data_IF_804303222842
#
_entry.id   IF_804303222842
#
_cell.length_a   1.000
_cell.length_b   1.000
_cell.length_c   1.000
_cell.angle_alpha   90.00
_cell.angle_beta   90.00
_cell.angle_gamma   90.00
#
_symmetry.space_group_name_H-M   'P 1'
#
loop_
_entity.id
_entity.type
_entity.pdbx_description
1 polymer ?
#
# COMPACT_ATOMS: atom_id res chain seq x y z
N UNK A 1 36.11 26.08 -30.68
CA UNK A 1 35.58 25.29 -31.55
C UNK A 1 34.67 24.09 -31.02
N UNK A 2 33.27 24.22 -30.70
CA UNK A 2 32.12 23.89 -30.61
C UNK A 2 32.19 22.06 -29.90
N UNK A 3 31.88 22.04 -28.65
CA UNK A 3 31.64 20.69 -27.78
C UNK A 3 30.48 19.96 -28.50
N UNK A 4 29.17 20.62 -29.46
CA UNK A 4 28.13 20.24 -29.87
C UNK A 4 28.14 19.73 -31.34
N UNK A 5 29.56 20.07 -32.23
CA UNK A 5 29.61 19.54 -32.97
C UNK A 5 30.11 17.97 -33.14
N UNK A 6 30.94 17.77 -31.90
CA UNK A 6 31.01 16.18 -31.58
C UNK A 6 30.05 14.95 -31.72
N UNK A 7 28.44 15.74 -31.53
CA UNK A 7 27.62 14.74 -30.77
C UNK A 7 26.71 14.74 -32.50
N UNK A 8 27.19 14.41 -33.31
CA UNK A 8 26.70 14.10 -34.65
C UNK A 8 26.26 12.94 -34.17
N UNK A 9 25.04 12.65 -34.50
CA UNK A 9 23.93 11.14 -34.23
C UNK A 9 24.45 10.27 -35.37
N UNK A 10 25.09 10.40 -36.93
CA UNK A 10 26.11 8.80 -36.87
C UNK A 10 27.60 8.39 -36.19
N UNK A 11 28.14 9.69 -35.14
CA UNK A 11 29.46 9.40 -34.29
C UNK A 11 28.63 7.91 -33.66
N UNK A 12 27.46 8.86 -32.57
CA UNK A 12 27.23 8.26 -31.49
C UNK A 12 26.61 6.44 -32.04
N UNK A 13 25.93 6.50 -33.06
CA UNK A 13 25.53 5.26 -33.71
C UNK A 13 26.99 4.23 -33.57
N UNK A 14 27.75 4.60 -34.61
CA UNK A 14 29.03 3.95 -34.38
C UNK A 14 29.50 3.92 -33.08
N UNK A 15 29.57 4.51 -32.00
CA UNK A 15 29.90 4.41 -31.04
C UNK A 15 29.60 3.29 -30.06
N UNK A 16 28.44 3.11 -30.34
CA UNK A 16 27.25 2.19 -29.34
C UNK A 16 27.54 0.99 -30.15
N UNK A 17 27.47 1.13 -31.43
CA UNK A 17 27.83 -0.30 -32.14
C UNK A 17 29.63 -0.99 -31.99
N UNK A 18 30.43 -0.24 -31.24
CA UNK A 18 31.68 -0.22 -30.95
C UNK A 18 31.69 -0.87 -29.80
N UNK A 19 31.04 -0.54 -28.80
CA UNK A 19 30.53 -0.99 -27.32
C UNK A 19 29.74 -2.29 -27.41
N UNK A 20 29.04 -2.87 -28.26
CA UNK A 20 28.24 -4.26 -28.41
C UNK A 20 29.45 -4.69 -28.92
N UNK A 21 30.12 -4.75 -30.01
CA UNK A 21 31.33 -5.67 -30.16
C UNK A 21 32.34 -5.97 -28.92
N UNK A 22 32.50 -4.76 -28.46
CA UNK A 22 33.46 -5.01 -26.97
C UNK A 22 32.68 -6.16 -26.14
N UNK A 23 31.83 -5.76 -25.59
CA UNK A 23 30.74 -6.54 -24.80
C UNK A 23 30.51 -8.29 -25.15
N UNK A 24 30.53 -8.16 -26.26
CA UNK A 24 31.00 -9.99 -26.96
C UNK A 24 31.97 -10.66 -26.88
N UNK A 25 33.52 -9.61 -27.08
CA UNK A 25 34.32 -10.11 -27.07
C UNK A 25 34.78 -11.03 -25.54
N UNK A 26 34.08 -10.08 -24.19
CA UNK A 26 34.38 -10.80 -22.78
C UNK A 26 33.13 -11.51 -22.25
N UNK A 27 32.29 -12.07 -22.71
CA UNK A 27 30.63 -11.66 -22.45
C UNK A 27 30.76 -12.65 -20.82
N UNK A 28 31.48 -13.29 -20.44
CA UNK A 28 31.02 -13.87 -18.99
C UNK A 28 31.39 -12.80 -18.28
N UNK A 29 32.19 -12.15 -18.46
CA UNK A 29 32.26 -10.74 -17.23
C UNK A 29 31.68 -9.65 -17.90
N UNK A 30 31.10 -9.37 -19.01
CA UNK A 30 30.15 -8.34 -18.94
C UNK A 30 28.75 -8.58 -18.53
N UNK A 31 28.59 -9.88 -18.59
CA UNK A 31 27.16 -10.52 -18.14
C UNK A 31 27.09 -10.82 -16.55
N UNK A 32 28.13 -10.60 -16.22
CA UNK A 32 28.17 -10.54 -14.35
C UNK A 32 28.16 -9.24 -13.96
N UNK A 33 28.96 -8.79 -14.84
CA UNK A 33 28.76 -6.88 -14.32
C UNK A 33 27.45 -6.28 -14.70
N UNK A 34 26.94 -6.50 -15.47
CA UNK A 34 25.95 -6.50 -16.10
C UNK A 34 24.45 -6.87 -14.91
N UNK A 35 24.76 -7.88 -14.15
CA UNK A 35 23.91 -8.79 -13.35
C UNK A 35 23.72 -7.85 -12.33
N UNK A 36 24.75 -6.93 -11.62
CA UNK A 36 24.74 -6.21 -10.49
C UNK A 36 23.73 -4.60 -10.92
N UNK A 37 24.13 -4.68 -11.89
CA UNK A 37 23.27 -3.49 -12.32
C UNK A 37 21.54 -3.54 -12.84
N UNK A 38 21.66 -5.19 -13.46
CA UNK A 38 20.16 -5.85 -13.93
C UNK A 38 19.40 -5.72 -12.32
N UNK A 39 20.09 -6.53 -11.62
CA UNK A 39 19.29 -6.95 -10.26
C UNK A 39 19.05 -5.21 -9.79
N UNK A 40 20.01 -4.68 -9.23
CA UNK A 40 19.76 -3.56 -8.70
C UNK A 40 18.66 -2.61 -9.09
N UNK A 41 18.67 -2.44 -10.56
CA UNK A 41 17.48 -1.63 -11.27
C UNK A 41 16.13 -2.54 -11.12
N UNK A 42 15.96 -3.93 -11.29
CA UNK A 42 14.74 -4.56 -11.46
C UNK A 42 14.37 -4.24 -9.98
N UNK A 43 15.26 -4.91 -8.76
CA UNK A 43 14.50 -4.38 -7.55
C UNK A 43 14.07 -2.75 -7.29
N UNK A 44 14.96 -1.60 -7.83
CA UNK A 44 14.45 -0.46 -7.87
C UNK A 44 12.97 -0.20 -8.67
N UNK A 45 12.78 -1.18 -9.20
CA UNK A 45 11.27 -0.77 -10.41
C UNK A 45 10.21 -1.96 -9.39
N UNK A 46 10.82 -3.10 -8.67
CA UNK A 46 9.75 -3.64 -8.23
C UNK A 46 9.37 -3.50 -7.36
N UNK A 47 10.45 -2.28 -6.28
CA UNK A 47 9.93 -1.89 -4.94
C UNK A 47 8.70 -0.34 -5.24
N UNK A 48 9.04 0.62 -5.97
CA UNK A 48 8.02 1.18 -6.51
C UNK A 48 6.89 0.92 -7.21
N UNK A 49 6.76 -0.11 -7.62
CA UNK A 49 5.57 -0.64 -8.84
C UNK A 49 4.77 -1.26 -7.72
N UNK A 50 5.51 -2.29 -6.58
CA UNK A 50 4.84 -2.63 -5.59
C UNK A 50 4.28 -1.75 -4.30
N UNK A 51 5.25 -0.98 -4.14
CA UNK A 51 4.92 0.24 -3.02
C UNK A 51 3.53 0.89 -3.20
N UNK A 52 4.21 1.81 -4.76
CA UNK A 52 2.79 2.43 -5.00
C UNK A 52 1.43 1.30 -5.29
N UNK A 53 1.30 0.04 -5.59
CA UNK A 53 0.21 -0.50 -5.67
C UNK A 53 -0.57 -0.72 -4.47
N UNK A 54 0.27 -1.09 -3.44
CA UNK A 54 -0.38 -1.47 -2.03
C UNK A 54 -0.53 -0.39 -1.60
N UNK A 55 0.22 0.91 -1.60
CA UNK A 55 -0.42 2.48 -0.89
C UNK A 55 -1.83 2.38 -1.59
N UNK A 56 -1.99 2.30 -3.04
CA UNK A 56 -3.28 2.42 -3.44
C UNK A 56 -4.34 1.06 -3.06
N UNK A 57 -4.28 0.41 -3.02
CA UNK A 57 -4.91 -0.56 -2.38
C UNK A 57 -5.82 -0.43 -0.98
N UNK A 58 -4.37 0.14 -0.27
CA UNK A 58 -4.82 0.28 0.87
C UNK A 58 -5.52 1.71 1.05
N UNK A 59 -5.06 2.60 0.17
CA UNK A 59 -6.31 3.98 0.26
C UNK A 59 -7.52 3.34 -0.09
N UNK A 60 -7.50 2.45 -1.20
CA UNK A 60 -8.80 2.26 -1.31
C UNK A 60 -9.57 1.36 -0.53
N UNK A 61 -9.27 0.55 0.08
CA UNK A 61 -9.86 0.16 1.22
C UNK A 61 -10.05 1.06 2.26
N UNK A 62 -9.62 1.78 3.02
CA UNK A 62 -9.98 2.77 3.64
C UNK A 62 -10.81 3.12 3.49
N UNK A 63 -10.78 4.36 1.95
CA UNK A 63 -11.94 4.92 1.65
C UNK A 63 -12.80 4.26 1.77
N UNK A 64 -13.17 3.03 1.55
CA UNK A 64 -14.14 2.10 1.00
C UNK A 64 -15.11 1.96 2.50
N UNK A 65 -14.02 1.48 3.70
CA UNK A 65 -14.63 1.75 5.02
C UNK A 65 -15.44 3.08 5.60
N UNK A 66 -15.85 4.20 4.88
CA UNK A 66 -16.87 5.35 5.10
C UNK A 66 -15.85 6.89 4.53
N UNK A 67 -16.41 7.93 4.52
CA UNK A 67 -15.56 8.73 4.78
C UNK A 67 -15.53 9.58 5.88
N UNK A 68 -14.70 10.45 6.64
CA UNK A 68 -14.76 10.97 8.00
C UNK A 68 -15.21 10.30 8.88
N UNK A 69 -15.20 8.83 8.94
CA UNK A 69 -15.21 8.17 10.17
C UNK A 69 -14.43 8.31 11.10
N UNK A 70 -15.32 8.37 12.39
CA UNK A 70 -14.82 7.58 13.91
C UNK A 70 -14.94 7.04 14.35
N UNK A 71 -14.38 6.09 15.05
CA UNK A 71 -15.15 5.03 15.87
C UNK A 71 -14.51 5.27 17.28
N UNK A 72 -15.43 5.08 18.36
CA UNK A 72 -15.30 5.39 19.40
C UNK A 72 -15.61 3.70 20.25
N UNK A 73 -14.39 2.90 20.46
CA UNK A 73 -14.69 1.72 20.96
C UNK A 73 -15.02 1.69 22.78
N UNK A 74 -15.27 0.64 23.43
CA UNK A 74 -15.31 0.64 24.92
C UNK A 74 -13.69 -0.06 25.43
N UNK A 75 -13.25 1.21 25.80
CA UNK A 75 -11.79 0.54 26.71
C UNK A 75 -11.35 -0.79 26.61
N UNK A 76 -10.13 -1.71 26.95
CA UNK A 76 -9.88 -2.95 27.49
C UNK A 76 -10.46 -2.97 28.52
N UNK A 77 -11.03 -4.24 28.72
CA UNK A 77 -11.38 -4.66 30.30
C UNK A 77 -10.19 -4.76 30.99
N UNK A 78 -9.54 -4.58 32.11
CA UNK A 78 -8.43 -5.01 32.50
C UNK A 78 -9.24 -5.54 34.06
N UNK A 79 -8.09 -6.92 34.45
CA UNK A 79 -8.49 -7.26 35.31
C UNK A 79 -7.57 -8.47 35.61
N UNK A 80 -7.20 -7.90 36.58
CA UNK A 80 -5.89 -8.88 37.24
C UNK A 80 -4.94 -8.33 36.43
N UNK A 81 -4.29 -7.07 35.92
CA UNK A 81 -3.50 -7.07 35.16
C UNK A 81 -3.38 -7.38 33.60
N UNK A 82 -4.47 -7.76 33.37
CA UNK A 82 -4.45 -8.76 31.62
C UNK A 82 -5.53 -7.95 31.30
N UNK A 83 -5.26 -7.60 29.78
CA UNK A 83 -5.75 -6.83 29.13
C UNK A 83 -6.27 -7.21 28.27
N UNK A 84 -8.18 -7.56 28.25
CA UNK A 84 -9.03 -8.59 26.93
C UNK A 84 -9.03 -7.58 25.66
N UNK A 85 -8.52 -6.58 25.37
CA UNK A 85 -8.57 -6.17 24.16
C UNK A 85 -9.27 -5.06 24.06
N UNK A 86 -9.45 -3.95 22.87
CA UNK A 86 -10.32 -3.06 22.64
C UNK A 86 -12.01 -3.30 22.58
N UNK A 87 -13.10 -2.92 23.01
CA UNK A 87 -14.34 -3.12 22.83
C UNK A 87 -14.87 -3.96 24.03
N UNK A 88 -13.75 -4.68 24.68
CA UNK A 88 -14.27 -5.64 25.76
C UNK A 88 -14.51 -5.00 27.38
N UNK A 89 -14.28 -3.51 27.58
CA UNK A 89 -14.80 -3.13 28.90
C UNK A 89 -16.44 -2.40 28.72
N UNK A 90 -17.32 -2.65 29.34
CA UNK A 90 -19.03 -2.24 29.19
C UNK A 90 -19.07 -0.98 29.51
N UNK A 91 -18.42 0.18 29.18
CA UNK A 91 -18.51 1.50 29.31
C UNK A 91 -19.11 2.18 28.62
N UNK A 92 -19.53 2.09 26.99
CA UNK A 92 -20.48 3.02 26.63
C UNK A 92 -21.46 2.27 26.84
N UNK A 93 -22.83 3.55 26.45
CA UNK A 93 -23.89 3.40 26.17
C UNK A 93 -24.72 3.82 25.58
N UNK A 94 -25.93 3.71 25.12
CA UNK A 94 -26.85 4.43 24.06
C UNK A 94 -26.87 5.99 24.69
N UNK A 95 -26.87 6.38 25.67
CA UNK A 95 -27.17 7.94 26.40
C UNK A 95 -25.94 8.27 25.95
N UNK A 96 -24.69 7.72 25.83
CA UNK A 96 -23.57 8.66 25.54
C UNK A 96 -23.47 8.79 23.95
N UNK A 97 -24.30 7.94 22.82
CA UNK A 97 -24.05 8.03 21.45
C UNK A 97 -25.28 9.22 21.41
N UNK A 98 -26.24 9.21 22.01
CA UNK A 98 -27.44 10.45 21.61
C UNK A 98 -26.52 12.06 22.56
N UNK A 99 -25.90 11.51 23.37
CA UNK A 99 -25.22 13.37 23.78
C UNK A 99 -24.27 13.60 22.69
N UNK A 100 -23.35 12.68 22.17
CA UNK A 100 -22.68 13.12 20.95
C UNK A 100 -23.04 13.23 20.20
N UNK A 101 -24.34 12.92 19.62
CA UNK A 101 -25.06 13.53 18.66
C UNK A 101 -25.84 14.75 18.54
N UNK A 102 -26.02 14.78 20.17
CA UNK A 102 -26.99 16.51 20.56
C UNK A 102 -25.77 17.61 20.31
N UNK A 103 -25.01 16.94 21.00
CA UNK A 103 -23.80 18.27 21.98
C UNK A 103 -22.95 18.29 20.72
N UNK A 104 -22.09 17.72 19.67
CA UNK A 104 -21.46 18.22 18.80
C UNK A 104 -21.82 18.23 17.37
N UNK A 105 -21.98 19.60 17.09
CA UNK A 105 -22.43 20.12 15.74
C UNK A 105 -21.36 19.07 14.71
N UNK A 106 -20.66 18.59 14.64
CA UNK A 106 -19.29 18.47 13.45
C UNK A 106 -20.20 17.46 13.06
N UNK A 107 -20.54 16.20 14.18
CA UNK A 107 -21.43 15.04 13.90
C UNK A 107 -22.28 14.93 12.39
N UNK A 108 -22.51 14.28 11.40
CA UNK A 108 -23.33 14.16 10.40
C UNK A 108 -24.24 13.22 10.68
N UNK A 109 -23.86 12.31 11.27
CA UNK A 109 -24.58 10.84 11.59
C UNK A 109 -23.71 10.04 12.49
N UNK A 110 -24.55 8.87 13.27
CA UNK A 110 -24.00 8.39 14.32
C UNK A 110 -25.03 7.15 14.01
N UNK A 111 -23.84 5.78 14.44
CA UNK A 111 -24.67 4.42 14.73
C UNK A 111 -24.00 3.95 16.06
N UNK A 112 -25.07 3.40 16.89
CA UNK A 112 -24.27 2.82 18.28
C UNK A 112 -24.15 1.36 17.61
N UNK A 113 -23.22 0.84 17.66
CA UNK A 113 -23.12 -0.94 17.46
C UNK A 113 -22.78 -1.49 18.72
N UNK A 114 -23.86 -3.16 18.52
CA UNK A 114 -23.66 -4.05 19.15
C UNK A 114 -22.93 -5.17 18.49
N UNK A 115 -21.96 -5.85 18.86
CA UNK A 115 -21.24 -6.81 17.93
C UNK A 115 -21.26 -8.16 19.16
N UNK A 116 -22.39 -9.18 18.16
CA UNK A 116 -21.84 -10.34 18.71
C UNK A 116 -21.83 -11.97 17.32
N UNK A 117 -20.76 -12.85 18.02
CA UNK A 117 -21.04 -14.01 16.52
C UNK A 117 -22.19 -15.21 16.78
N UNK A 118 -23.11 -15.48 16.19
CA UNK A 118 -24.31 -16.37 16.16
C UNK A 118 -23.87 -17.26 14.93
N UNK A 119 -24.68 -18.27 15.21
CA UNK A 119 -25.15 -19.09 14.10
C UNK A 119 -26.28 -18.24 13.61
N UNK A 120 -26.42 -18.83 12.22
CA UNK A 120 -27.45 -18.57 11.35
C UNK A 120 -28.36 -19.94 10.80
N UNK A 121 -29.39 -19.39 10.97
CA UNK A 121 -30.08 -20.65 10.15
C UNK A 121 -31.00 -20.46 9.16
N UNK A 122 -31.27 -21.11 7.78
CA UNK A 122 -32.24 -20.46 7.08
C UNK A 122 -31.94 -22.00 6.08
N UNK A 123 -32.80 -22.19 5.48
CA UNK A 123 -33.15 -23.40 3.93
C UNK A 123 -32.47 -24.51 4.67
N UNK A 124 -32.33 -24.96 5.87
CA UNK A 124 -31.79 -26.38 5.98
C UNK A 124 -30.26 -25.99 6.29
N UNK A 125 -29.97 -24.51 5.68
CA UNK A 125 -28.67 -24.62 6.20
C UNK A 125 -28.10 -23.85 7.54
N UNK A 126 -26.81 -24.00 7.83
CA UNK A 126 -26.10 -23.24 8.98
C UNK A 126 -24.94 -22.62 8.64
N UNK A 127 -24.90 -21.33 9.01
CA UNK A 127 -23.57 -20.40 9.09
C UNK A 127 -23.22 -19.56 10.40
N UNK A 128 -21.99 -19.26 10.36
CA UNK A 128 -21.82 -18.77 11.62
C UNK A 128 -21.33 -17.63 11.20
N UNK A 129 -21.73 -16.70 11.57
CA UNK A 129 -21.58 -14.76 11.08
C UNK A 129 -21.72 -14.43 12.34
N UNK A 130 -20.80 -12.99 11.69
CA UNK A 130 -21.29 -11.66 12.67
C UNK A 130 -22.33 -10.83 12.49
N UNK A 131 -23.20 -11.17 13.76
CA UNK A 131 -24.86 -10.33 13.56
C UNK A 131 -24.24 -8.95 14.86
N UNK A 132 -24.25 -7.70 13.31
CA UNK A 132 -24.48 -6.52 14.52
C UNK A 132 -25.30 -5.62 14.29
N UNK A 133 -25.32 -5.06 15.69
CA UNK A 133 -26.98 -4.13 15.44
C UNK A 133 -26.53 -3.05 15.77
N UNK A 134 -27.16 -1.97 14.48
CA UNK A 134 -26.36 -0.72 13.79
C UNK A 134 -28.21 0.23 14.52
N UNK A 135 -27.45 1.42 13.93
CA UNK A 135 -28.72 2.09 13.60
C UNK A 135 -29.26 2.03 12.09
N UNK A 136 -30.14 2.60 11.44
CA UNK A 136 -30.69 3.07 9.85
C UNK A 136 -29.43 3.61 8.98
N UNK A 137 -29.04 4.74 9.62
CA UNK A 137 -27.45 5.77 9.40
C UNK A 137 -26.16 4.79 9.12
N UNK A 138 -25.91 3.50 9.61
CA UNK A 138 -24.77 3.07 9.46
C UNK A 138 -24.62 2.50 8.03
N UNK A 139 -25.95 2.28 7.11
CA UNK A 139 -25.47 2.31 5.40
C UNK A 139 -24.44 3.43 4.80
N UNK A 140 -25.65 4.58 5.45
CA UNK A 140 -24.34 6.25 5.12
C UNK A 140 -23.21 6.30 5.69
N UNK A 141 -23.17 6.08 6.89
CA UNK A 141 -22.03 5.95 7.98
C UNK A 141 -20.37 5.50 7.25
N UNK A 142 -21.00 3.58 6.31
CA UNK A 142 -20.18 3.10 6.03
C UNK A 142 -20.11 3.41 4.49
N UNK A 143 -20.60 4.06 3.75
CA UNK A 143 -20.79 3.88 2.07
C UNK A 143 -21.17 2.77 1.52
N UNK A 144 -22.62 1.96 2.20
CA UNK A 144 -22.89 0.52 1.89
C UNK A 144 -23.75 0.93 0.89
N UNK A 145 -24.09 -0.06 -0.18
CA UNK A 145 -25.36 0.08 -0.73
C UNK A 145 -26.11 -1.37 -0.65
N UNK A 146 -27.42 -1.09 -0.79
CA UNK A 146 -27.80 -2.77 -1.19
C UNK A 146 -28.04 -2.82 -2.81
N UNK A 147 -28.09 -3.95 -2.94
CA UNK A 147 -28.75 -4.62 -4.33
C UNK A 147 -29.97 -5.20 -4.13
N UNK A 148 -30.37 -5.02 -3.13
CA UNK A 148 -32.13 -5.70 -3.27
C UNK A 148 -32.75 -5.42 -2.03
N UNK A 149 -33.64 -4.76 -1.97
CA UNK A 149 -34.92 -4.88 -0.55
C UNK A 149 -34.44 -3.26 0.37
N UNK A 150 -34.60 -3.03 1.22
CA UNK A 150 -34.36 -1.56 2.23
C UNK A 150 -33.50 -1.70 3.72
N UNK A 151 -33.46 -0.50 3.98
CA UNK A 151 -32.70 -1.04 5.32
C UNK A 151 -34.10 -0.72 6.26
N UNK A 152 -34.02 -1.43 7.34
CA UNK A 152 -34.75 -0.69 8.32
C UNK A 152 -34.98 0.43 9.29
N UNK A 153 -35.63 1.11 9.70
CA UNK A 153 -36.14 2.55 9.78
C UNK A 153 -35.71 2.87 11.46
N UNK A 154 -36.48 3.99 12.09
CA UNK A 154 -36.05 4.45 13.06
C UNK A 154 -37.35 3.66 13.86
N UNK A 155 -38.44 3.55 13.01
CA UNK A 155 -39.52 2.66 14.05
C UNK A 155 -39.27 1.51 14.33
N UNK A 156 -38.29 0.92 13.67
CA UNK A 156 -38.31 -0.61 13.24
C UNK A 156 -37.35 -0.67 14.72
N UNK A 157 -36.30 0.30 14.57
CA UNK A 157 -35.48 0.64 15.71
C UNK A 157 -36.18 0.75 17.39
N UNK A 158 -36.82 1.86 17.61
CA UNK A 158 -37.74 1.98 18.72
C UNK A 158 -38.71 0.63 19.03
N UNK A 159 -39.14 -0.27 17.99
CA UNK A 159 -40.17 -1.43 18.41
C UNK A 159 -39.24 -2.16 18.75
N UNK A 160 -38.02 -2.63 18.43
CA UNK A 160 -37.15 -3.92 18.82
C UNK A 160 -37.59 -4.37 17.67
N UNK A 161 -37.81 -4.39 16.39
CA UNK A 161 -38.66 -5.62 15.25
C UNK A 161 -37.26 -6.20 14.91
N UNK A 162 -37.65 -7.54 14.35
CA UNK A 162 -37.18 -8.61 14.42
C UNK A 162 -37.46 -8.54 12.50
N UNK A 163 -36.31 -7.93 12.09
CA UNK A 163 -35.48 -7.19 10.78
C UNK A 163 -34.29 -7.31 10.72
N UNK A 164 -33.81 -8.01 9.73
CA UNK A 164 -32.21 -8.12 9.33
C UNK A 164 -32.13 -7.88 7.86
N UNK A 165 -31.11 -6.89 7.59
CA UNK A 165 -30.05 -6.77 6.61
C UNK A 165 -29.00 -7.23 6.10
N UNK A 166 -29.04 -8.60 5.28
CA UNK A 166 -27.79 -9.80 5.44
C UNK A 166 -27.00 -8.87 4.53
N UNK A 167 -25.30 -9.69 5.04
CA UNK A 167 -24.04 -9.25 3.44
C UNK A 167 -23.92 -10.71 2.45
N UNK A 168 -23.64 -9.85 1.28
CA UNK A 168 -23.55 -10.97 0.39
C UNK A 168 -23.17 -12.30 0.64
N UNK A 169 -22.05 -12.78 1.63
CA UNK A 169 -21.42 -13.98 1.96
C UNK A 169 -22.53 -14.60 2.53
N UNK A 170 -22.54 -14.08 3.65
CA UNK A 170 -23.94 -14.60 4.80
C UNK A 170 -25.16 -15.16 3.57
N UNK A 171 -25.33 -14.01 2.90
CA UNK A 171 -26.69 -14.36 1.88
C UNK A 171 -26.52 -15.84 1.06
N UNK A 172 -24.99 -15.66 0.29
CA UNK A 172 -24.21 -17.22 -0.59
C UNK A 172 -24.48 -18.37 0.26
N UNK A 173 -23.93 -18.11 1.47
CA UNK A 173 -24.03 -19.68 2.08
C UNK A 173 -25.09 -20.44 2.88
N UNK A 174 -25.88 -19.35 3.02
CA UNK A 174 -27.22 -19.88 3.41
C UNK A 174 -28.63 -19.72 2.44
N UNK A 175 -28.76 -19.23 1.42
CA UNK A 175 -29.38 -19.17 0.70
C UNK A 175 -29.31 -19.43 -1.10
N UNK A 176 -27.45 -19.67 -1.37
CA UNK A 176 -26.83 -19.81 -2.65
C UNK A 176 -27.34 -18.64 -3.75
N UNK A 177 -27.41 -18.88 -4.53
CA UNK A 177 -27.86 -17.85 -5.53
C UNK A 177 -29.08 -17.16 -5.75
N UNK A 178 -30.26 -17.38 -4.62
CA UNK A 178 -31.29 -17.04 -4.35
C UNK A 178 -31.42 -16.07 -3.54
N UNK A 179 -32.36 -14.70 -4.15
CA UNK A 179 -32.46 -13.22 -3.80
C UNK A 179 -33.19 -13.76 -2.14
N UNK A 180 -32.36 -13.37 -0.94
CA UNK A 180 -32.94 -13.86 0.24
C UNK A 180 -34.27 -12.83 1.11
N UNK A 181 -34.22 -11.49 0.32
CA UNK A 181 -35.31 -10.77 0.68
C UNK A 181 -36.80 -11.31 0.70
N UNK A 182 -37.31 -11.39 1.58
CA UNK A 182 -38.68 -11.42 2.62
C UNK A 182 -38.43 -12.90 3.43
N UNK A 183 -37.41 -13.39 2.89
CA UNK A 183 -37.19 -14.88 3.85
C UNK A 183 -36.96 -15.05 5.22
N UNK A 184 -37.21 -15.89 5.56
CA UNK A 184 -36.86 -15.95 6.79
C UNK A 184 -35.31 -16.30 7.89
N UNK A 185 -34.64 -15.88 8.35
CA UNK A 185 -33.24 -16.32 9.20
C UNK A 185 -33.62 -16.40 10.34
N UNK A 186 -33.07 -17.58 11.20
CA UNK A 186 -32.71 -17.97 12.29
C UNK A 186 -31.53 -17.74 13.14
N UNK A 187 -31.34 -16.48 13.99
CA UNK A 187 -30.22 -16.06 14.73
C UNK A 187 -30.33 -16.72 16.35
N UNK A 188 -29.94 -17.87 17.11
CA UNK A 188 -30.32 -18.15 18.35
C UNK A 188 -31.39 -18.55 18.33
N UNK A 189 -31.97 -19.06 17.37
CA UNK A 189 -33.50 -19.92 18.00
C UNK A 189 -34.63 -18.25 17.40
N UNK A 190 -34.21 -17.19 17.48
CA UNK A 190 -35.04 -16.09 17.36
C UNK A 190 -35.25 -15.98 15.57
N UNK A 191 -36.25 -15.81 15.20
CA UNK A 191 -36.77 -15.51 13.55
C UNK A 191 -36.38 -14.11 13.12
N UNK A 192 -36.05 -13.59 12.26
CA UNK A 192 -35.67 -12.29 11.66
C UNK A 192 -36.12 -13.10 10.34
N UNK A 193 -36.90 -11.68 9.49
CA UNK A 193 -37.23 -11.67 8.21
C UNK A 193 -36.02 -10.68 7.50
N UNK A 194 -35.68 -11.44 6.50
CA UNK A 194 -34.48 -10.42 5.72
C UNK A 194 -35.37 -8.99 5.00
N UNK A 195 -35.07 -8.42 4.91
CA UNK A 195 -35.49 -7.08 4.00
C UNK A 195 -34.79 -6.20 3.41
N UNK A 196 -33.50 -6.80 3.06
CA UNK A 196 -32.26 -6.20 2.58
C UNK A 196 -31.15 -6.63 2.34
N UNK A 197 -30.74 -6.84 1.05
CA UNK A 197 -29.10 -7.39 0.75
C UNK A 197 -28.12 -6.81 0.65
N UNK A 198 -26.90 -6.81 1.43
CA UNK A 198 -25.83 -5.72 0.99
C UNK A 198 -25.03 -6.50 -0.06
N UNK A 199 -24.56 -4.93 -0.83
CA UNK A 199 -23.78 -5.08 -2.15
C UNK A 199 -22.45 -5.38 -1.27
N UNK A 200 -21.67 -7.05 -2.08
CA UNK A 200 -20.38 -7.16 -1.82
C UNK A 200 -18.95 -5.90 -1.85
N UNK A 201 -18.49 -6.10 -0.49
CA UNK A 201 -17.30 -5.21 -0.52
C UNK A 201 -16.20 -6.11 -0.57
N UNK A 202 -16.16 -7.34 0.15
CA UNK A 202 -15.13 -7.45 -0.46
C UNK A 202 -14.23 -8.16 1.19
N UNK A 203 -12.72 -8.23 0.95
CA UNK A 203 -12.22 -8.24 2.18
C UNK A 203 -12.07 -6.46 2.70
N UNK A 204 -11.84 -6.41 3.90
CA UNK A 204 -11.59 -4.93 4.72
C UNK A 204 -10.01 -4.68 4.83
N UNK A 205 -9.27 -3.67 5.16
CA UNK A 205 -8.36 -3.51 6.12
C UNK A 205 -8.22 -4.93 6.79
N UNK A 206 -7.25 -5.89 6.74
CA UNK A 206 -6.81 -6.43 7.57
C UNK A 206 -7.22 -7.99 7.36
N UNK A 207 -7.89 -8.42 6.39
CA UNK A 207 -7.74 -9.66 5.45
C UNK A 207 -9.19 -10.14 5.85
N UNK A 208 -10.16 -9.40 7.05
CA UNK A 208 -11.54 -10.32 7.40
C UNK A 208 -12.62 -9.57 6.22
N UNK A 209 -13.45 -10.43 5.51
CA UNK A 209 -14.65 -10.43 4.77
C UNK A 209 -15.53 -9.22 5.67
N UNK A 210 -15.59 -8.36 5.14
CA UNK A 210 -16.79 -6.91 5.70
C UNK A 210 -18.58 -7.83 5.14
N UNK A 211 -18.20 -9.02 4.09
CA UNK A 211 -19.67 -9.26 3.66
C UNK A 211 -20.22 -10.90 4.45
N UNK A 212 -19.57 -11.13 5.60
CA UNK A 212 -19.59 -12.07 6.48
C UNK A 212 -20.77 -11.78 7.58
N UNK A 213 -21.80 -10.51 7.47
CA UNK A 213 -22.59 -10.39 8.37
C UNK A 213 -23.95 -10.27 8.28
N UNK A 214 -25.14 -9.84 9.48
CA UNK A 214 -26.19 -9.55 9.27
C UNK A 214 -26.19 -8.52 10.40
N UNK A 215 -27.07 -7.19 9.60
CA UNK A 215 -27.41 -6.42 10.42
C UNK A 215 -28.57 -6.43 11.13
N UNK A 216 -29.03 -6.04 11.94
CA UNK A 216 -30.24 -5.79 12.51
C UNK A 216 -30.18 -4.46 13.65
N UNK A 217 -31.61 -4.21 14.12
CA UNK A 217 -31.55 -2.95 14.85
C UNK A 217 -30.89 -3.25 16.27
N UNK A 218 -30.24 -2.16 16.87
CA UNK A 218 -28.86 -2.24 17.72
C UNK A 218 -29.86 -2.51 18.60
N UNK A 219 -31.34 -2.14 19.42
CA UNK A 219 -32.19 -2.25 20.16
C UNK A 219 -32.59 -3.47 20.25
N UNK A 220 -32.78 -4.36 19.08
CA UNK A 220 -33.12 -5.54 18.90
C UNK A 220 -32.45 -6.72 19.47
N UNK A 221 -30.55 -6.15 18.87
CA UNK A 221 -28.77 -6.76 19.26
C UNK A 221 -29.57 -7.08 20.63
N UNK A 222 -29.46 -5.53 21.50
CA UNK A 222 -29.44 -5.61 22.94
C UNK A 222 -30.20 -6.13 23.75
N UNK A 223 -31.42 -6.60 23.32
CA UNK A 223 -32.84 -7.13 23.96
C UNK A 223 -32.79 -8.50 23.59
N UNK A 224 -32.65 -9.26 22.50
CA UNK A 224 -32.60 -10.33 22.46
C UNK A 224 -31.65 -11.37 22.24
N UNK A 225 -30.85 -10.54 22.04
CA UNK A 225 -28.99 -11.41 21.47
C UNK A 225 -28.41 -11.27 22.70
N UNK A 226 -27.89 -10.17 23.39
CA UNK A 226 -27.02 -10.09 23.92
C UNK A 226 -27.13 -9.68 25.35
N UNK A 227 -28.17 -9.18 25.89
CA UNK A 227 -28.74 -9.04 27.10
C UNK A 227 -28.11 -7.91 27.54
N UNK A 228 -27.35 -7.38 27.28
CA UNK A 228 -26.10 -5.88 27.14
C UNK A 228 -26.97 -4.76 27.54
N UNK A 229 -26.19 -3.51 28.47
CA UNK A 229 -27.05 -2.62 28.06
C UNK A 229 -25.52 -1.24 27.50
N UNK A 230 -24.40 -2.18 27.18
CA UNK A 230 -23.25 -1.40 26.78
C UNK A 230 -23.42 -1.49 25.03
N UNK A 231 -22.21 -0.52 25.15
CA UNK A 231 -22.19 -0.71 23.36
C UNK A 231 -20.64 -1.00 23.22
N UNK A 232 -20.61 -2.07 22.18
CA UNK A 232 -18.75 -2.64 21.56
C UNK A 232 -18.69 -1.42 21.38
N UNK A 233 -19.41 -0.35 20.38
CA UNK A 233 -18.28 0.86 20.06
C UNK A 233 -19.70 1.69 19.35
N UNK A 234 -19.22 3.05 19.40
CA UNK A 234 -20.00 3.98 18.82
C UNK A 234 -19.24 4.41 17.60
N UNK A 235 -19.96 4.56 16.04
CA UNK A 235 -19.41 5.35 14.93
C UNK A 235 -20.12 6.29 14.53
N UNK A 236 -19.23 7.16 14.09
CA UNK A 236 -19.88 8.74 14.00
C UNK A 236 -19.00 9.37 12.44
N UNK A 237 -20.12 9.50 11.50
CA UNK A 237 -19.37 10.40 10.54
C UNK A 237 -19.32 12.07 11.16
N UNK A 238 -18.23 12.50 10.44
CA UNK A 238 -17.98 13.81 10.61
C UNK A 238 -18.35 14.70 9.32
N UNK A 239 -19.00 15.81 9.59
CA UNK A 239 -19.14 16.44 7.89
C UNK A 239 -17.97 16.95 7.25
N UNK A 240 -16.98 17.73 7.99
CA UNK A 240 -15.98 17.82 7.25
C UNK A 240 -14.71 17.40 7.71
N UNK A 241 -13.59 16.58 6.37
CA UNK A 241 -12.50 16.21 7.12
C UNK A 241 -11.59 16.80 7.77
N UNK A 242 -11.95 18.24 7.39
CA UNK A 242 -10.81 19.08 8.31
C UNK A 242 -11.18 19.44 9.74
N UNK A 243 -12.73 19.02 9.97
CA UNK A 243 -12.80 19.16 11.50
C UNK A 243 -12.78 17.78 12.41
N UNK A 244 -12.51 16.90 11.26
CA UNK A 244 -12.01 15.35 11.93
C UNK A 244 -11.28 15.60 13.49
N UNK A 245 -9.99 15.84 13.59
CA UNK A 245 -9.43 16.33 15.22
C UNK A 245 -9.97 17.82 15.90
N UNK A 246 -10.60 18.23 15.58
CA UNK A 246 -11.07 18.86 16.57
C UNK A 246 -12.56 18.31 17.31
N UNK A 247 -13.20 17.70 16.18
CA UNK A 247 -14.55 16.98 16.76
C UNK A 247 -14.14 15.77 17.73
N UNK A 248 -12.84 14.65 17.38
CA UNK A 248 -12.19 14.27 17.96
C UNK A 248 -12.05 14.31 19.58
N UNK A 249 -11.30 15.73 19.58
CA UNK A 249 -11.32 16.26 21.04
C UNK A 249 -12.55 16.84 21.68
N UNK A 250 -13.30 16.74 21.17
CA UNK A 250 -14.40 17.44 21.53
C UNK A 250 -15.38 15.64 22.07
N UNK A 251 -15.46 14.73 21.59
CA UNK A 251 -15.75 13.59 21.32
C UNK A 251 -15.23 13.13 22.79
N UNK A 252 -13.59 13.34 23.24
CA UNK A 252 -13.02 12.52 24.13
C UNK A 252 -13.13 13.67 25.61
N UNK A 253 -13.54 14.87 25.35
CA UNK A 253 -13.82 16.20 26.61
C UNK A 253 -15.17 15.54 27.31
N UNK A 254 -15.97 15.45 26.26
CA UNK A 254 -17.76 15.31 26.42
C UNK A 254 -17.56 13.97 27.55
N UNK A 255 -17.08 12.59 26.73
CA UNK A 255 -16.88 11.39 27.49
C UNK A 255 -16.75 11.06 28.47
N UNK A 256 -14.74 11.48 28.58
CA UNK A 256 -14.41 11.58 29.89
C UNK A 256 -14.84 12.36 31.10
N UNK A 257 -15.80 13.60 30.42
CA UNK A 257 -17.13 14.44 31.49
C UNK A 257 -18.18 13.66 31.88
N UNK A 258 -18.82 12.70 30.93
CA UNK A 258 -19.78 11.92 31.55
C UNK A 258 -19.62 10.54 32.25
N UNK A 259 -18.14 10.05 31.64
CA UNK A 259 -17.64 9.37 32.73
C UNK A 259 -17.52 9.66 33.86
N UNK A 260 -16.92 10.92 34.21
CA UNK A 260 -17.02 11.23 35.29
C UNK A 260 -15.26 11.06 35.65
N UNK A 261 -14.31 10.70 34.55
CA UNK A 261 -12.85 10.07 34.69
C UNK A 261 -11.90 11.28 35.04
N UNK A 262 -11.40 10.88 36.23
CA UNK A 262 -10.22 12.42 36.73
C UNK A 262 -9.10 12.59 35.61
N UNK A 263 -8.41 13.77 35.81
CA UNK A 263 -7.96 14.66 35.05
C UNK A 263 -6.23 13.62 34.71
N UNK A 264 -6.00 12.43 35.49
CA UNK A 264 -4.93 11.68 35.86
C UNK A 264 -5.03 10.29 35.46
N UNK A 265 -6.76 10.26 34.97
CA UNK A 265 -6.77 8.51 34.53
C UNK A 265 -6.80 8.70 32.92
N UNK A 266 -6.60 7.31 32.93
CA UNK A 266 -6.48 6.73 31.69
C UNK A 266 -7.85 6.91 30.88
N UNK A 267 -8.53 6.92 29.66
CA UNK A 267 -9.60 7.34 29.29
C UNK A 267 -9.85 5.85 29.06
N UNK A 268 -11.62 5.05 29.31
CA UNK A 268 -11.79 3.80 29.48
C UNK A 268 -12.55 3.95 27.84
N UNK A 269 -12.14 4.12 27.24
CA UNK A 269 -12.60 4.22 25.63
C UNK A 269 -11.77 4.30 24.82
N UNK A 270 -11.61 4.49 23.43
CA UNK A 270 -10.04 4.39 22.62
C UNK A 270 -11.09 4.98 21.38
N UNK A 271 -10.34 6.11 20.74
CA UNK A 271 -11.41 6.74 19.20
C UNK A 271 -10.37 6.62 18.29
N UNK A 272 -10.99 5.64 17.11
CA UNK A 272 -10.19 5.17 16.09
C UNK A 272 -10.34 6.31 15.10
N UNK A 273 -9.60 6.69 14.79
CA UNK A 273 -9.31 8.03 13.42
C UNK A 273 -8.93 6.90 12.03
N UNK A 274 -9.89 7.03 11.00
CA UNK A 274 -8.91 6.28 9.98
C UNK A 274 -8.14 7.36 9.11
N UNK A 275 -7.71 8.18 9.39
CA UNK A 275 -6.70 9.62 9.14
C UNK A 275 -5.47 8.37 9.63
N UNK A 276 -5.68 8.27 10.84
CA UNK A 276 -4.50 7.08 11.47
C UNK A 276 -3.80 6.56 11.25
N UNK A 277 -4.75 5.30 10.88
CA UNK A 277 -4.69 4.19 10.10
C UNK A 277 -4.09 4.39 8.59
N UNK A 278 -4.57 5.07 7.43
CA UNK A 278 -3.74 5.83 6.18
C UNK A 278 -2.14 5.90 7.14
N UNK A 279 -1.63 7.22 7.74
CA UNK A 279 -1.03 7.59 8.29
C UNK A 279 0.21 6.24 8.59
N UNK A 280 0.12 5.37 9.81
CA UNK A 280 0.44 4.27 9.77
C UNK A 280 0.75 3.56 9.23
N UNK A 281 -0.09 3.16 8.26
CA UNK A 281 0.64 2.48 6.56
C UNK A 281 1.81 3.14 5.78
N UNK A 282 1.40 4.71 5.74
CA UNK A 282 1.97 5.36 4.69
C UNK A 282 3.43 5.53 5.83
N UNK A 283 3.38 5.56 6.80
CA UNK A 283 4.63 5.16 7.72
C UNK A 283 5.16 4.04 7.41
N UNK A 284 4.61 2.71 7.22
CA UNK A 284 5.35 1.16 7.68
C UNK A 284 5.99 1.24 5.88
N UNK A 285 4.92 1.60 5.14
CA UNK A 285 5.18 1.66 3.46
C UNK A 285 6.59 2.63 3.13
N UNK A 286 6.98 3.26 3.98
CA UNK A 286 8.44 4.38 3.92
C UNK A 286 9.22 4.15 4.11
N UNK A 287 9.30 2.80 5.32
CA UNK A 287 10.02 2.21 5.89
C UNK A 287 10.20 1.33 5.23
N UNK A 288 9.58 0.65 4.85
CA UNK A 288 10.24 -0.91 3.55
C UNK A 288 10.40 -0.10 3.03
N UNK A 289 10.16 0.83 1.34
CA UNK A 289 11.03 1.77 0.62
C UNK A 289 12.12 2.31 0.83
N UNK A 290 12.63 2.29 2.45
CA UNK A 290 14.08 3.04 2.51
C UNK A 290 15.06 1.80 2.37
N UNK A 291 14.54 0.40 3.34
CA UNK A 291 15.04 -0.33 3.46
C UNK A 291 15.03 -0.92 1.75
N UNK A 292 14.60 -1.56 1.41
CA UNK A 292 14.40 -2.25 0.12
C UNK A 292 15.57 -1.02 -0.83
N UNK A 293 14.99 -0.03 -1.13
CA UNK A 293 16.01 1.19 -1.25
C UNK A 293 17.62 1.02 -1.01
N UNK A 294 17.50 0.89 0.22
CA UNK A 294 19.16 0.74 0.75
C UNK A 294 19.49 -0.59 0.34
N UNK A 295 19.54 -1.67 -0.19
CA UNK A 295 19.22 -2.96 -1.00
C UNK A 295 19.73 -2.57 -1.90
N UNK A 296 18.87 -2.06 -2.62
CA UNK A 296 18.71 -2.29 -3.75
C UNK A 296 20.02 -0.82 -4.22
N UNK A 297 20.15 0.39 -4.06
CA UNK A 297 21.35 0.91 -3.89
C UNK A 297 22.96 0.15 -3.68
N UNK A 298 22.99 -0.13 -2.56
CA UNK A 298 24.33 -1.44 -2.62
C UNK A 298 24.66 -2.21 -3.75
N UNK A 299 23.29 -2.86 -4.05
CA UNK A 299 23.64 -3.50 -5.49
C UNK A 299 24.10 -3.01 -6.58
N UNK A 300 23.50 -2.21 -6.66
CA UNK A 300 23.64 -0.67 -7.89
C UNK A 300 25.21 -0.46 -7.74
N UNK A 301 25.94 -0.13 -6.46
CA UNK A 301 27.46 0.24 -6.10
C UNK A 301 28.46 -1.01 -6.53
N UNK A 302 27.90 -2.13 -5.96
CA UNK A 302 28.62 -3.37 -6.32
C UNK A 302 28.68 -3.64 -8.09
N UNK A 303 27.40 -3.35 -8.83
CA UNK A 303 27.23 -3.04 -10.32
C UNK A 303 27.98 -1.97 -10.78
N UNK A 304 28.37 -0.80 -10.43
CA UNK A 304 29.16 0.17 -10.59
C UNK A 304 30.50 0.07 -10.36
N UNK A 305 31.07 -0.63 -9.19
CA UNK A 305 32.18 -1.00 -9.24
C UNK A 305 32.95 -2.19 -9.91
N UNK A 306 31.97 -3.07 -10.74
CA UNK A 306 32.19 -4.14 -11.86
C UNK A 306 32.08 -3.33 -12.77
N UNK A 307 31.44 -2.38 -13.26
CA UNK A 307 31.37 -1.47 -14.52
C UNK A 307 32.95 -0.64 -14.77
N UNK A 308 33.17 -0.39 -13.52
CA UNK A 308 34.79 0.38 -13.32
C UNK A 308 35.73 -0.60 -13.79
N UNK A 309 35.65 -1.79 -13.25
CA UNK A 309 36.73 -2.66 -13.56
C UNK A 309 37.15 -3.13 -14.76
N UNK A 310 35.99 -3.42 -15.57
CA UNK A 310 35.65 -3.97 -17.07
C UNK A 310 36.40 -2.89 -17.76
N UNK A 311 36.01 -1.50 -17.58
CA UNK A 311 36.25 -0.49 -18.24
C UNK A 311 38.30 -0.18 -17.71
N UNK A 312 38.57 -0.27 -16.46
CA UNK A 312 40.03 -0.82 -16.42
C UNK A 312 40.20 -1.51 -17.36
N UNK A 313 39.70 -3.14 -17.75
CA UNK A 313 40.94 -4.30 -18.05
C UNK A 313 40.49 -3.57 -19.33
N UNK A 314 39.18 -2.70 -20.17
CA UNK A 314 39.39 -2.75 -21.21
C UNK A 314 40.61 -1.41 -21.64
N UNK A 315 40.56 -0.77 -20.95
CA UNK A 315 41.62 0.27 -21.44
C UNK A 315 42.83 0.34 -21.14
N UNK A 316 43.60 -1.24 -20.43
CA UNK A 316 44.16 -1.78 -20.66
C UNK A 316 45.11 -2.64 -21.83
N UNK A 317 43.65 -3.50 -22.05
CA UNK A 317 44.01 -4.18 -23.34
C UNK A 317 43.90 -3.72 -24.79
N UNK A 318 43.61 -2.30 -24.47
CA UNK A 318 43.67 -1.24 -25.99
C UNK A 318 44.99 -0.33 -25.55
N UNK A 319 45.39 -0.27 -24.73
CA UNK A 319 46.19 0.70 -24.17
C UNK A 319 47.58 1.14 -25.58
N UNK A 320 47.57 0.18 -26.42
CA UNK A 320 48.53 0.49 -27.39
C UNK A 320 47.40 1.34 -28.78
N UNK A 321 46.24 0.59 -28.93
CA UNK A 321 45.43 1.25 -29.95
C UNK A 321 44.88 3.30 -28.86
N UNK A 322 45.18 3.45 -27.68
CA UNK A 322 44.80 4.52 -26.91
C UNK A 322 46.01 5.31 -27.52
N UNK A 323 47.46 4.96 -27.51
CA UNK A 323 48.39 5.35 -27.39
C UNK A 323 48.46 5.73 -29.05
N UNK A 324 48.17 5.28 -30.53
CA UNK A 324 48.29 5.15 -31.44
C UNK A 324 47.49 6.68 -31.51
N UNK A 325 46.41 6.61 -31.36
CA UNK A 325 45.26 7.46 -31.12
C UNK A 325 45.75 8.79 -30.39
N UNK A 326 46.26 8.88 -29.65
CA UNK A 326 47.48 10.01 -29.36
C UNK A 326 48.36 10.77 -30.18
N UNK A 327 49.24 9.64 -30.35
CA UNK A 327 50.60 9.99 -31.23
C UNK A 327 49.80 10.50 -32.48
N UNK A 328 49.07 10.55 -33.17
CA UNK A 328 48.08 10.79 -34.46
C UNK A 328 47.42 12.46 -33.83
N UNK A 329 47.84 12.81 -32.85
CA UNK A 329 46.39 13.72 -32.55
C UNK A 329 45.32 14.31 -31.74
N UNK A 330 44.93 12.54 -31.35
CA UNK A 330 43.49 12.95 -30.52
C UNK A 330 43.98 13.70 -29.12
N UNK A 331 42.75 14.39 -28.98
CA UNK A 331 42.47 15.38 -27.75
C UNK A 331 42.24 14.01 -26.79
N UNK A 332 42.79 14.83 -25.55
CA UNK A 332 42.39 13.79 -24.19
C UNK A 332 40.93 13.66 -24.03
N UNK A 333 40.20 15.01 -24.20
CA UNK A 333 39.09 15.11 -24.04
C UNK A 333 38.29 13.78 -24.70
N UNK A 334 38.16 13.90 -25.97
CA UNK A 334 37.47 12.92 -26.95
C UNK A 334 37.73 11.68 -26.80
N UNK A 335 38.74 10.89 -26.05
CA UNK A 335 39.21 9.57 -24.98
C UNK A 335 38.64 9.59 -24.13
N UNK A 336 38.57 10.64 -23.51
CA UNK A 336 37.72 10.55 -22.34
C UNK A 336 36.20 10.67 -22.06
N UNK A 337 35.64 10.96 -23.10
CA UNK A 337 34.43 11.22 -23.75
C UNK A 337 34.07 9.78 -24.47
N UNK A 338 34.60 9.16 -25.55
CA UNK A 338 34.32 7.42 -25.83
C UNK A 338 34.37 6.50 -24.48
N UNK A 339 35.40 6.49 -23.56
CA UNK A 339 35.00 5.42 -22.48
C UNK A 339 33.99 5.68 -21.71
N UNK A 340 33.81 7.19 -21.51
CA UNK A 340 32.53 7.66 -20.45
C UNK A 340 31.12 6.96 -21.20
N UNK A 341 31.14 7.50 -22.19
CA UNK A 341 29.79 7.10 -23.19
C UNK A 341 29.61 5.21 -23.59
N UNK A 342 31.00 4.89 -23.48
CA UNK A 342 30.89 3.33 -23.54
C UNK A 342 30.35 2.69 -22.05
N UNK A 343 30.65 3.06 -20.91
CA UNK A 343 30.86 2.66 -19.45
C UNK A 343 28.94 3.46 -19.44
N UNK A 344 28.32 4.46 -20.13
CA UNK A 344 26.94 4.92 -19.56
C UNK A 344 26.18 3.31 -20.35
N UNK A 345 26.60 3.42 -21.95
CA UNK A 345 26.11 2.66 -22.64
C UNK A 345 25.99 1.00 -21.95
N UNK A 346 26.74 0.62 -21.53
CA UNK A 346 26.81 -0.73 -20.52
C UNK A 346 25.75 -0.46 -19.64
N UNK A 347 25.69 0.62 -18.63
CA UNK A 347 25.32 0.85 -17.69
C UNK A 347 23.41 0.85 -17.97
N UNK A 348 23.05 1.72 -18.99
CA UNK A 348 22.05 1.94 -19.69
C UNK A 348 21.28 0.98 -20.33
N UNK A 349 22.32 -0.24 -21.23
CA UNK A 349 21.83 -1.63 -21.37
C UNK A 349 21.06 -2.99 -20.28
N UNK A 350 21.95 -2.52 -19.02
CA UNK A 350 21.63 -3.45 -17.76
C UNK A 350 20.25 -2.75 -17.24
N UNK A 351 20.53 -1.65 -16.78
CA UNK A 351 18.97 -0.95 -16.84
C UNK A 351 18.00 -1.52 -18.00
N UNK A 352 17.75 -1.44 -18.84
CA UNK A 352 17.29 -1.70 -20.05
C UNK A 352 16.65 -2.79 -19.44
N UNK A 353 17.21 -4.01 -19.80
CA UNK A 353 17.23 -5.46 -19.16
C UNK A 353 16.25 -5.51 -17.69
N UNK A 354 17.35 -4.95 -16.59
CA UNK A 354 16.55 -4.39 -15.68
C UNK A 354 14.92 -4.11 -15.06
N UNK A 355 14.84 -3.06 -15.93
CA UNK A 355 13.73 -2.39 -16.19
C UNK A 355 12.05 -3.76 -16.73
N UNK A 356 12.82 -4.21 -17.73
CA UNK A 356 11.63 -5.06 -18.07
C UNK A 356 11.67 -6.08 -17.17
N UNK A 357 12.67 -6.63 -16.59
CA UNK A 357 12.56 -7.55 -15.40
C UNK A 357 12.00 -7.92 -14.42
N UNK A 358 12.29 -6.05 -13.89
CA UNK A 358 11.97 -5.52 -13.20
C UNK A 358 10.16 -5.48 -13.46
N UNK A 359 9.74 -5.01 -14.06
CA UNK A 359 8.25 -4.70 -14.57
C UNK A 359 7.82 -6.63 -14.75
N UNK A 360 8.32 -7.71 -15.28
CA UNK A 360 7.70 -8.49 -15.59
C UNK A 360 7.58 -9.59 -13.86
N UNK A 361 8.29 -9.17 -12.62
CA UNK A 361 8.71 -9.63 -11.37
C UNK A 361 7.48 -9.07 -11.15
N UNK A 362 7.45 -7.50 -10.69
CA UNK A 362 5.99 -6.67 -10.08
C UNK A 362 4.38 -7.31 -10.64
N UNK A 363 4.69 -7.91 -12.35
CA UNK A 363 3.35 -8.46 -12.57
C UNK A 363 3.11 -9.91 -12.08
N UNK A 364 4.35 -10.91 -11.89
CA UNK A 364 3.97 -11.55 -11.31
C UNK A 364 3.38 -11.89 -9.97
N UNK A 365 4.84 -11.20 -8.80
CA UNK A 365 4.02 -10.87 -7.88
C UNK A 365 2.53 -10.23 -7.28
N UNK A 366 2.07 -9.07 -8.28
CA UNK A 366 0.65 -8.55 -8.10
C UNK A 366 -0.32 -10.07 -8.54
N UNK A 367 0.02 -10.70 -9.61
CA UNK A 367 -0.93 -12.06 -9.81
C UNK A 367 -1.11 -12.56 -8.95
N UNK A 368 0.32 -13.04 -7.91
CA UNK A 368 -0.09 -14.26 -6.72
C UNK A 368 -0.27 -13.50 -5.26
N UNK A 369 -0.07 -12.08 -5.22
CA UNK A 369 -0.16 -11.84 -4.04
C UNK A 369 -2.20 -11.06 -3.98
N UNK A 370 -2.44 -10.91 -5.65
CA UNK A 370 -3.42 -10.24 -5.42
C UNK A 370 -3.92 -8.69 -5.56
N UNK A 371 -2.41 -7.79 -5.35
CA UNK A 371 -2.66 -6.53 -5.20
C UNK A 371 -2.32 -5.91 -7.00
N UNK A 372 -3.33 -5.42 -6.75
CA UNK A 372 -2.85 -4.39 -7.89
C UNK A 372 -1.31 -3.46 -8.16
N UNK A 373 -0.06 -3.47 -9.42
CA UNK A 373 0.51 -3.38 -9.62
C UNK A 373 0.79 -2.24 -10.07
N UNK A 374 0.80 -0.90 -9.75
CA UNK A 374 1.02 0.41 -10.23
C UNK A 374 2.99 0.75 -10.89
N UNK A 375 2.63 0.01 -12.00
CA UNK A 375 3.84 0.94 -12.73
C UNK A 375 3.30 2.04 -13.16
N UNK A 376 4.16 2.94 -12.51
CA UNK A 376 4.25 4.33 -13.13
C UNK A 376 5.51 4.73 -14.05
N UNK A 377 5.21 5.83 -14.86
CA UNK A 377 6.17 5.59 -16.10
C UNK A 377 7.30 6.99 -15.46
N UNK A 378 6.94 7.85 -13.89
CA UNK A 378 8.15 7.92 -13.16
C UNK A 378 9.56 6.91 -12.73
N UNK A 379 8.80 6.04 -12.48
CA UNK A 379 9.27 4.69 -11.83
C UNK A 379 10.53 4.16 -13.06
N UNK A 380 10.44 4.34 -13.94
CA UNK A 380 10.78 3.48 -15.53
C UNK A 380 11.90 5.07 -15.50
N UNK A 381 11.96 6.11 -15.33
CA UNK A 381 12.21 7.50 -15.34
C UNK A 381 13.59 7.41 -14.45
N UNK A 382 13.10 7.11 -13.24
CA UNK A 382 13.93 7.18 -12.06
C UNK A 382 14.92 6.06 -12.36
N UNK A 383 14.69 4.99 -13.04
CA UNK A 383 15.34 3.53 -13.14
C UNK A 383 16.16 3.76 -14.30
N UNK A 384 16.07 4.64 -15.06
CA UNK A 384 17.04 5.30 -16.17
C UNK A 384 17.94 5.96 -15.67
N UNK A 385 17.55 7.08 -15.31
CA UNK A 385 18.53 8.47 -14.34
C UNK A 385 19.11 7.72 -13.24
N UNK A 386 18.98 6.66 -12.46
CA UNK A 386 20.11 5.78 -11.91
C UNK A 386 21.23 5.46 -12.52
N UNK A 387 20.55 4.51 -13.44
CA UNK A 387 21.44 3.84 -14.26
C UNK A 387 22.33 4.63 -15.10
N UNK A 388 22.04 5.64 -15.25
CA UNK A 388 22.79 6.87 -16.11
C UNK A 388 23.58 7.19 -15.37
N UNK A 389 23.24 7.55 -14.16
CA UNK A 389 24.32 8.22 -12.76
C UNK A 389 25.48 7.39 -12.65
N UNK A 390 24.82 6.16 -12.41
CA UNK A 390 26.00 4.96 -12.09
C UNK A 390 26.83 4.59 -13.21
N UNK A 391 26.67 4.54 -14.57
CA UNK A 391 27.40 4.17 -15.31
C UNK A 391 28.67 5.51 -15.74
N UNK A 392 28.06 6.78 -15.32
CA UNK A 392 28.67 8.30 -15.77
C UNK A 392 29.82 8.12 -14.66
N UNK A 393 29.23 7.92 -13.11
CA UNK A 393 30.20 7.96 -12.20
C UNK A 393 31.40 6.94 -12.25
N UNK A 394 31.04 5.62 -12.12
CA UNK A 394 31.69 4.60 -12.23
C UNK A 394 32.76 4.43 -13.43
N UNK A 395 31.94 4.90 -14.53
CA UNK A 395 32.84 4.66 -16.07
C UNK A 395 33.94 6.58 -15.72
N UNK A 396 33.49 7.03 -15.20
CA UNK A 396 34.50 8.41 -14.99
C UNK A 396 36.06 8.01 -14.51
N UNK A 397 36.28 7.30 -13.67
CA UNK A 397 37.29 6.99 -13.09
C UNK A 397 38.76 6.57 -14.19
N UNK A 398 38.11 5.32 -15.23
CA UNK A 398 39.00 4.51 -16.48
C UNK A 398 39.21 5.66 -17.48
N UNK A 399 37.64 6.39 -17.49
CA UNK A 399 38.02 7.40 -18.88
C UNK A 399 39.11 8.27 -18.57
N UNK A 400 39.24 9.07 -17.06
CA UNK A 400 40.38 9.95 -17.20
C UNK A 400 41.52 8.81 -16.91
N UNK A 401 42.03 7.85 -16.88
CA UNK A 401 43.05 7.29 -17.06
C UNK A 401 43.46 6.22 -18.12
N UNK A 402 42.64 6.34 -18.91
CA UNK A 402 42.90 5.90 -20.60
C UNK A 402 43.05 7.50 -21.20
N UNK A 403 42.43 8.95 -20.82
CA UNK A 403 42.99 10.08 -21.25
C UNK A 403 44.50 10.99 -21.19
N UNK A 404 44.99 9.98 -19.72
CA UNK A 404 46.51 10.18 -19.01
C UNK A 404 47.13 9.46 -19.58
N UNK A 405 46.80 8.51 -20.36
CA UNK A 405 48.36 7.59 -21.03
C UNK A 405 49.25 8.56 -21.96
N UNK A 406 50.54 8.28 -21.64
CA UNK A 406 51.84 8.67 -22.04
C UNK A 406 51.94 8.02 -23.68
N UNK A 407 52.03 8.23 -25.04
CA UNK A 407 51.99 7.58 -26.36
C UNK A 407 53.13 6.64 -26.39
N UNK A 408 54.25 7.69 -26.02
CA UNK A 408 55.45 6.66 -25.79
C UNK A 408 55.73 5.51 -25.10
N UNK A 409 54.85 5.54 -23.96
CA UNK A 409 54.70 4.24 -22.78
C UNK A 409 53.56 3.45 -23.21
N UNK A 410 52.90 4.31 -23.98
CA UNK A 410 51.70 2.97 -24.43
C UNK A 410 52.30 2.06 -25.57
N UNK A 411 52.70 2.63 -26.63
CA UNK A 411 53.75 2.22 -27.43
C UNK A 411 54.32 1.02 -27.63
N UNK A 412 54.90 1.39 -26.21
CA UNK A 412 56.34 -0.36 -25.58
C UNK A 412 55.35 -1.27 -24.91
N UNK A 413 53.94 -0.69 -24.80
CA UNK A 413 53.60 -1.65 -23.92
C UNK A 413 53.02 -3.17 -25.09
N UNK A 414 53.79 -4.23 -24.32
CA UNK A 414 53.80 -5.38 -25.17
C UNK A 414 52.40 -6.38 -24.46
#
# INVERSE_FOLDING_TARGET
>A
MNLLAQLAPARLWLTIGVAFRALRRNSLRSALTALGIIIGVSSVVAMVAIGNGAQASITSKVAALGQNLLTVFSGPRRTGGVSSGLGSASTLTIADADALHREIPGIAAISPEVTTSAQLVANGRNWSSTVAGESPEYLAIRNWKLTAGSMFTERDVRSAARVAVIGSKAAHELFGPINPVGMNVRVRNIPFVIIGLLESKGAGVGGQNQDDRLIIPYTTAMRRLTGDRYLRSINLQVRDAAAIESVQQQVTLLLRQRHRLPPDQEDDFNIFNQKDVAATVDSVTSVIKLLLGSVSGISLVVGGIGIMNIMLVSVTERTREIGLRIAVGAQPAAIRLQFLLEAVALSLSGGLVGVILGVAISQLLGRVSGFDVAISPESIALAFGVSFAIGAFFGFYPARRAAALDPIEALRYE
#
